data_IF_487406186064
#
_entry.id   IF_487406186064
#
_cell.length_a   1.000
_cell.length_b   1.000
_cell.length_c   1.000
_cell.angle_alpha   90.00
_cell.angle_beta   90.00
_cell.angle_gamma   90.00
#
_symmetry.space_group_name_H-M   'P 1'
#
loop_
_entity.id
_entity.type
_entity.pdbx_description
1 polymer ?
#
# COMPACT_ATOMS: atom_id res chain seq x y z
N UNK A 1 6.61 -24.13 -17.66
CA UNK A 1 6.58 -22.97 -18.05
C UNK A 1 6.25 -22.22 -17.20
N UNK A 2 5.08 -21.57 -16.53
CA UNK A 2 4.50 -20.75 -15.65
C UNK A 2 4.78 -21.02 -14.23
N UNK A 3 5.74 -21.69 -13.56
CA UNK A 3 5.90 -22.15 -12.19
C UNK A 3 7.51 -21.80 -12.71
N UNK A 4 8.24 -21.94 -13.93
CA UNK A 4 9.34 -21.07 -13.97
C UNK A 4 9.62 -19.49 -14.07
N UNK A 5 8.49 -18.99 -14.80
CA UNK A 5 8.48 -17.82 -15.21
C UNK A 5 8.48 -17.13 -13.68
N UNK A 6 7.29 -17.36 -12.96
CA UNK A 6 7.59 -17.21 -11.26
C UNK A 6 8.47 -17.54 -10.62
N UNK A 7 9.19 -18.42 -10.59
CA UNK A 7 10.43 -18.92 -10.18
C UNK A 7 11.53 -17.58 -10.39
N UNK A 8 11.72 -16.76 -11.65
CA UNK A 8 12.66 -16.00 -12.36
C UNK A 8 11.79 -14.57 -11.53
N UNK A 9 10.67 -14.48 -11.77
CA UNK A 9 10.18 -12.98 -11.25
C UNK A 9 10.97 -12.97 -9.50
N UNK A 10 10.38 -14.11 -9.12
CA UNK A 10 10.76 -14.14 -7.92
C UNK A 10 12.07 -13.82 -7.51
N UNK A 11 12.98 -14.34 -7.69
CA UNK A 11 14.31 -14.02 -7.77
C UNK A 11 14.75 -12.54 -7.94
N UNK A 12 14.32 -12.10 -9.36
CA UNK A 12 14.61 -10.94 -9.03
C UNK A 12 14.06 -9.80 -8.40
N UNK A 13 12.66 -10.23 -7.98
CA UNK A 13 11.88 -9.44 -6.63
C UNK A 13 12.65 -9.60 -5.37
N UNK A 14 13.70 -10.82 -5.37
CA UNK A 14 14.17 -10.31 -4.22
C UNK A 14 15.54 -9.59 -4.62
N UNK A 15 16.27 -9.79 -5.64
CA UNK A 15 17.15 -8.81 -5.72
C UNK A 15 17.15 -7.37 -5.54
N UNK A 16 15.69 -6.92 -6.01
CA UNK A 16 14.86 -5.59 -5.81
C UNK A 16 14.56 -5.22 -4.45
N UNK A 17 14.51 -6.43 -3.48
CA UNK A 17 13.78 -6.35 -2.24
C UNK A 17 15.15 -6.50 -1.43
N UNK A 18 16.33 -6.54 -1.79
CA UNK A 18 17.61 -6.27 -0.90
C UNK A 18 18.35 -4.47 -1.38
N UNK A 19 18.02 -4.03 -2.67
CA UNK A 19 17.93 -2.54 -2.73
C UNK A 19 17.09 -1.83 -2.34
N UNK A 20 15.98 -2.48 -2.43
CA UNK A 20 14.96 -1.12 -1.16
C UNK A 20 15.30 -1.12 -0.05
N UNK A 21 15.51 -1.56 1.02
CA UNK A 21 16.20 -0.99 2.26
C UNK A 21 17.52 -0.07 2.47
N UNK A 22 18.50 -0.42 1.31
CA UNK A 22 19.41 0.52 1.29
C UNK A 22 19.11 1.68 0.50
N UNK A 23 18.05 2.09 0.04
CA UNK A 23 17.28 2.87 -0.73
C UNK A 23 16.94 3.83 0.09
N UNK A 24 15.73 2.82 1.05
CA UNK A 24 14.87 3.88 1.93
C UNK A 24 15.97 4.28 2.93
N UNK A 25 17.01 3.73 3.35
CA UNK A 25 17.36 4.74 4.49
C UNK A 25 18.33 5.81 4.11
N UNK A 26 18.83 5.48 2.76
CA UNK A 26 19.57 7.02 1.77
C UNK A 26 18.47 7.73 1.65
N UNK A 27 16.78 7.36 1.86
CA UNK A 27 16.04 8.52 1.53
C UNK A 27 15.38 9.15 2.74
N UNK A 28 15.81 8.44 3.94
CA UNK A 28 15.45 8.79 5.42
C UNK A 28 16.21 10.19 5.81
N UNK A 29 17.53 9.78 4.94
CA UNK A 29 18.49 11.34 5.19
C UNK A 29 18.35 12.43 4.10
N UNK A 30 17.64 11.60 3.04
CA UNK A 30 18.28 12.50 2.06
C UNK A 30 16.74 13.62 1.68
N UNK A 31 15.62 12.67 1.75
CA UNK A 31 14.43 13.29 1.31
C UNK A 31 13.10 12.23 1.88
N UNK A 32 12.78 12.76 2.65
CA UNK A 32 11.92 12.38 3.97
C UNK A 32 10.39 11.47 3.08
N UNK A 33 9.67 12.76 2.15
CA UNK A 33 8.69 12.44 1.33
C UNK A 33 8.84 10.93 0.32
N UNK A 34 9.79 10.86 -0.14
CA UNK A 34 10.89 9.43 -0.87
C UNK A 34 10.63 8.49 0.32
N UNK A 35 11.29 8.89 1.30
CA UNK A 35 11.51 7.95 2.50
C UNK A 35 9.65 7.04 2.79
N UNK A 36 8.99 8.06 2.72
CA UNK A 36 7.15 7.65 2.97
C UNK A 36 6.82 6.75 2.12
N UNK A 37 7.20 7.93 0.72
CA UNK A 37 6.82 7.05 -0.54
C UNK A 37 7.08 5.50 -0.67
N UNK A 38 8.34 4.97 -0.41
CA UNK A 38 8.90 3.83 -0.09
C UNK A 38 8.45 2.71 0.66
N UNK A 39 7.97 3.89 2.16
CA UNK A 39 7.04 2.73 2.95
C UNK A 39 5.64 2.35 2.29
N UNK A 40 4.76 2.88 1.92
CA UNK A 40 3.80 3.14 0.95
C UNK A 40 4.16 1.87 0.71
N UNK A 41 4.86 2.05 -0.43
CA UNK A 41 4.89 0.52 -1.26
C UNK A 41 5.22 -1.14 -0.39
N UNK A 42 5.86 -0.72 0.98
CA UNK A 42 6.21 -2.35 1.48
C UNK A 42 4.81 -2.19 2.29
N UNK A 43 3.96 -1.34 2.29
CA UNK A 43 2.87 -1.52 2.97
C UNK A 43 1.27 -2.18 2.00
N UNK A 44 1.65 -1.55 0.46
CA UNK A 44 0.65 -2.43 -0.79
C UNK A 44 1.41 -3.96 -0.55
N UNK A 45 2.53 -3.73 -0.64
CA UNK A 45 3.27 -5.26 -0.92
C UNK A 45 2.78 -6.36 0.43
N UNK A 46 2.60 -5.53 1.61
CA UNK A 46 2.36 -6.49 2.68
C UNK A 46 1.19 -6.81 2.98
N UNK A 47 -0.29 -5.81 2.23
CA UNK A 47 -1.33 -6.60 2.21
C UNK A 47 -1.41 -7.89 1.86
N UNK A 48 -1.50 -8.27 0.18
CA UNK A 48 -1.41 -9.89 -0.11
C UNK A 48 -0.67 -11.12 0.19
N UNK A 49 0.56 -10.29 0.87
CA UNK A 49 1.19 -11.56 1.66
C UNK A 49 0.18 -11.94 3.01
N UNK A 50 -0.32 -11.08 3.91
CA UNK A 50 -1.35 -11.19 4.76
C UNK A 50 -2.69 -11.55 4.34
N UNK A 51 -2.61 -12.45 2.77
CA UNK A 51 -4.22 -12.71 2.15
C UNK A 51 -5.07 -10.97 2.28
N UNK A 52 -5.06 -10.18 2.34
CA UNK A 52 -5.38 -8.85 1.49
C UNK A 52 -5.60 -8.85 -0.14
N UNK A 53 -6.58 -8.22 -0.72
CA UNK A 53 -6.15 -7.91 -2.17
C UNK A 53 -5.43 -7.10 -2.56
N UNK A 54 -4.85 -7.67 -3.50
CA UNK A 54 -3.62 -7.04 -4.32
C UNK A 54 -4.06 -5.68 -4.63
N UNK A 55 -3.03 -4.70 -4.58
CA UNK A 55 -3.60 -3.33 -4.90
C UNK A 55 -4.15 -2.29 -3.67
N UNK A 56 -4.19 -2.79 -2.70
CA UNK A 56 -4.80 -2.43 -1.46
C UNK A 56 -3.73 -2.01 -0.60
N UNK A 57 -3.76 -0.62 0.37
CA UNK A 57 -2.97 -1.03 1.50
C UNK A 57 -3.37 -1.95 2.50
N UNK A 58 -2.30 -2.09 3.60
CA UNK A 58 -2.72 -3.01 5.27
C UNK A 58 -3.48 -2.33 5.84
N UNK A 59 -2.83 -0.89 5.59
CA UNK A 59 -3.38 -0.07 6.53
C UNK A 59 -4.99 0.06 6.16
N UNK A 60 -5.48 0.46 5.05
CA UNK A 60 -6.79 0.80 4.49
C UNK A 60 -7.40 -1.24 5.09
N UNK A 61 -6.87 -2.01 4.67
CA UNK A 61 -7.66 -3.33 5.06
C UNK A 61 -7.42 -3.33 7.05
N UNK A 62 -6.83 -2.75 7.73
CA UNK A 62 -6.55 -2.27 9.18
C UNK A 62 -8.15 -1.73 9.63
N UNK A 63 -7.98 -0.54 8.95
CA UNK A 63 -9.37 0.36 9.38
C UNK A 63 -10.59 -0.27 9.12
N UNK A 64 -10.63 -1.24 8.39
CA UNK A 64 -12.03 -1.81 7.85
C UNK A 64 -12.41 -2.83 8.61
N UNK A 65 -10.96 -3.75 9.17
CA UNK A 65 -11.46 -4.63 9.58
C UNK A 65 -11.36 -4.31 11.55
N UNK A 66 -10.91 -3.21 11.63
CA UNK A 66 -10.74 -2.26 12.78
C UNK A 66 -12.26 -2.31 13.68
N UNK A 67 -12.78 -1.46 12.25
CA UNK A 67 -14.51 -1.58 12.57
C UNK A 67 -15.37 -2.87 12.84
N UNK A 68 -15.07 -3.92 12.32
CA UNK A 68 -15.73 -5.25 11.78
C UNK A 68 -15.02 -5.59 13.60
N UNK A 69 -14.40 -5.14 14.41
CA UNK A 69 -13.88 -5.42 15.56
C UNK A 69 -12.65 -6.70 15.82
N UNK A 70 -11.89 -6.44 14.72
CA UNK A 70 -10.68 -7.32 14.24
C UNK A 70 -9.53 -6.95 15.40
N UNK A 71 -8.98 -7.63 16.70
CA UNK A 71 -8.03 -7.54 17.29
C UNK A 71 -6.67 -7.23 16.65
N UNK A 72 -6.02 -7.99 15.66
CA UNK A 72 -5.10 -7.55 14.78
C UNK A 72 -5.00 -5.96 14.12
N UNK A 73 -6.33 -5.64 13.87
CA UNK A 73 -6.23 -4.35 13.28
C UNK A 73 -6.44 -3.39 13.81
N UNK A 74 -6.62 -3.43 15.48
CA UNK A 74 -6.70 -2.21 16.76
C UNK A 74 -5.06 -2.20 17.13
N UNK A 75 -4.54 -3.53 17.08
CA UNK A 75 -2.90 -3.41 16.96
C UNK A 75 -2.21 -2.89 16.30
N UNK A 76 -2.24 -2.95 15.16
CA UNK A 76 -1.75 -2.43 13.83
C UNK A 76 -1.81 -0.96 13.76
N UNK A 77 -3.41 -1.02 14.56
CA UNK A 77 -3.51 0.81 13.82
C UNK A 77 -2.97 1.71 14.66
N UNK A 78 -2.78 0.71 16.29
CA UNK A 78 -2.30 1.79 17.34
C UNK A 78 -1.17 2.12 17.16
N UNK A 79 -0.03 1.33 16.88
CA UNK A 79 1.34 1.38 16.14
C UNK A 79 1.72 2.15 15.12
N UNK A 80 0.72 2.24 14.18
CA UNK A 80 0.32 3.22 13.11
C UNK A 80 0.54 4.93 13.34
N UNK A 81 -0.10 4.35 14.55
CA UNK A 81 -0.57 5.78 15.16
C UNK A 81 -0.04 6.65 16.15
N UNK A 82 1.43 5.99 16.57
CA UNK A 82 2.69 6.47 17.14
C UNK A 82 3.25 7.24 16.10
N UNK A 83 3.18 6.54 14.53
CA UNK A 83 3.75 7.17 13.52
C UNK A 83 3.31 8.62 12.97
N UNK A 84 1.76 8.28 13.02
CA UNK A 84 0.86 9.49 12.45
C UNK A 84 -0.42 9.45 12.91
N UNK A 85 -1.17 10.54 13.76
CA UNK A 85 -2.46 10.52 14.23
C UNK A 85 -3.67 9.72 13.08
N UNK A 86 -4.30 8.74 13.23
CA UNK A 86 -5.28 8.60 12.70
C UNK A 86 -4.80 7.75 10.53
N UNK A 87 -3.61 7.34 11.20
CA UNK A 87 -3.05 6.40 9.84
C UNK A 87 -3.90 5.70 9.24
N UNK A 88 -4.16 4.73 9.63
CA UNK A 88 -5.13 3.79 9.44
C UNK A 88 -6.54 4.39 8.40
N UNK A 89 -7.21 5.72 8.93
CA UNK A 89 -8.31 6.23 8.59
C UNK A 89 -7.58 7.38 7.53
N UNK A 90 -6.95 7.63 7.69
CA UNK A 90 -5.90 8.63 6.33
C UNK A 90 -5.59 8.07 5.07
N UNK A 91 -4.89 6.53 5.43
CA UNK A 91 -4.83 5.61 4.37
C UNK A 91 -6.53 5.35 3.48
N UNK A 92 -7.24 4.84 4.66
CA UNK A 92 -8.42 4.08 3.45
C UNK A 92 -8.99 5.89 2.57
N UNK A 93 -9.39 6.70 3.52
CA UNK A 93 -9.37 8.27 2.52
C UNK A 93 -8.69 8.55 1.77
N UNK A 94 -7.56 8.53 1.46
CA UNK A 94 -6.86 8.60 0.12
C UNK A 94 -7.15 7.59 -0.45
N UNK A 95 -7.28 6.37 -0.34
CA UNK A 95 -7.32 5.24 -1.62
C UNK A 95 -8.67 5.52 -2.00
N UNK A 96 -10.05 6.10 -1.04
CA UNK A 96 -11.24 6.33 -1.71
C UNK A 96 -11.23 7.46 -2.59
N UNK A 97 -10.64 8.34 -2.03
CA UNK A 97 -10.50 9.58 -2.83
C UNK A 97 -9.81 9.20 -4.45
N UNK A 98 -8.55 8.95 -4.20
CA UNK A 98 -8.28 8.15 -5.96
C UNK A 98 -9.01 7.34 -6.54
N UNK A 99 -10.10 6.51 -5.70
CA UNK A 99 -10.85 5.60 -6.65
C UNK A 99 -12.02 6.73 -7.09
N UNK A 100 -12.23 7.60 -6.22
CA UNK A 100 -13.61 8.85 -6.76
C UNK A 100 -12.75 9.50 -8.02
N UNK A 101 -11.69 9.72 -8.14
CA UNK A 101 -10.79 10.81 -9.11
C UNK A 101 -10.99 9.45 -10.85
N UNK A 102 -10.63 8.49 -10.18
CA UNK A 102 -10.46 7.32 -11.50
C UNK A 102 -12.13 7.30 -12.04
N UNK A 103 -12.83 7.10 -11.03
CA UNK A 103 -14.21 6.94 -11.47
C UNK A 103 -15.09 8.51 -12.36
N UNK A 104 -14.69 9.48 -11.64
CA UNK A 104 -15.04 10.60 -12.38
C UNK A 104 -14.51 10.73 -14.20
N UNK A 105 -13.04 10.62 -13.97
CA UNK A 105 -12.19 10.57 -15.00
C UNK A 105 -12.56 9.54 -16.09
N UNK A 106 -13.34 8.14 -15.86
CA UNK A 106 -13.79 7.21 -16.80
C UNK A 106 -15.20 7.64 -16.80
N UNK A 107 -15.75 8.40 -16.13
CA UNK A 107 -17.45 9.37 -16.57
C UNK A 107 -17.28 10.50 -17.64
N UNK A 108 -15.62 11.11 -17.61
CA UNK A 108 -15.98 11.87 -18.15
C UNK A 108 -15.46 11.83 -19.35
N UNK A 109 -14.49 10.86 -19.31
CA UNK A 109 -13.89 10.35 -21.09
C UNK A 109 -15.21 9.31 -21.80
N UNK A 110 -15.69 8.64 -20.79
CA UNK A 110 -16.96 7.81 -21.70
C UNK A 110 -17.97 8.40 -21.93
N UNK A 111 -18.02 9.73 -21.61
CA UNK A 111 -19.51 10.85 -22.37
C UNK A 111 -18.53 11.73 -23.41
N UNK A 112 -17.60 11.77 -23.73
CA UNK A 112 -16.81 11.74 -24.89
C UNK A 112 -16.40 11.14 -26.20
N UNK A 113 -16.90 10.11 -25.83
CA UNK A 113 -16.99 9.40 -27.00
C UNK A 113 -18.44 8.60 -27.48
N UNK A 114 -19.37 9.39 -27.54
CA UNK A 114 -20.71 9.00 -27.47
C UNK A 114 -20.86 11.10 -28.06
#
# INVERSE_FOLDING_TARGET
MKRLIIFLLLVACYLFSLLAPLRWLWALVTNLERAFEILKGYDLLGNPIFNGKAGAYISTRAYLAGLEGARWATSLSWMLDQIEPDHCRKSYESELARVDLMRQEVLKNGGRNN
#
